data_IF_917076693931
#
_entry.id   IF_917076693931
#
_cell.length_a   1.000
_cell.length_b   1.000
_cell.length_c   1.000
_cell.angle_alpha   90.00
_cell.angle_beta   90.00
_cell.angle_gamma   90.00
#
_symmetry.space_group_name_H-M   'P 1'
#
loop_
_entity.id
_entity.type
_entity.pdbx_description
1 polymer ?
#
# COMPACT_ATOMS: atom_id res chain seq x y z
N UNK A 1 31.76 -22.56 62.65
CA UNK A 1 30.32 -22.59 63.56
C UNK A 1 29.70 -21.48 63.03
N UNK A 2 28.32 -21.19 62.64
CA UNK A 2 27.83 -20.29 62.46
C UNK A 2 27.27 -19.75 60.51
N UNK A 3 26.20 -19.83 60.07
CA UNK A 3 24.71 -19.33 60.39
C UNK A 3 24.38 -19.71 58.91
N UNK A 4 23.09 -20.57 58.98
CA UNK A 4 22.44 -20.68 57.80
C UNK A 4 21.61 -19.48 57.33
N UNK A 5 21.27 -19.26 56.32
CA UNK A 5 19.97 -18.59 55.60
C UNK A 5 19.65 -18.79 54.27
N UNK A 6 18.50 -20.07 54.33
CA UNK A 6 17.20 -19.74 53.78
C UNK A 6 17.33 -18.65 52.70
N UNK A 7 17.03 -18.80 51.08
CA UNK A 7 16.14 -19.96 50.82
C UNK A 7 15.12 -18.28 50.13
N UNK A 8 14.98 -18.93 48.72
CA UNK A 8 13.98 -18.55 48.45
C UNK A 8 14.36 -19.13 46.31
N UNK A 9 13.06 -20.21 46.53
CA UNK A 9 12.36 -20.12 45.68
C UNK A 9 11.51 -19.53 44.36
N UNK A 10 12.42 -20.03 43.12
CA UNK A 10 11.77 -18.66 42.04
C UNK A 10 12.13 -18.70 40.85
N UNK A 11 11.72 -19.88 39.91
CA UNK A 11 11.53 -20.03 38.86
C UNK A 11 10.99 -18.99 38.05
N UNK A 12 11.11 -17.85 38.10
CA UNK A 12 10.60 -16.80 36.93
C UNK A 12 10.34 -17.24 35.37
N UNK A 13 9.56 -18.34 34.98
CA UNK A 13 8.99 -18.37 34.10
C UNK A 13 8.38 -17.59 33.48
N UNK A 14 9.12 -16.64 32.91
CA UNK A 14 8.47 -15.56 31.92
C UNK A 14 8.58 -16.11 30.83
N UNK A 15 6.93 -16.11 30.91
CA UNK A 15 6.04 -16.36 29.20
C UNK A 15 6.87 -15.57 28.12
N UNK A 16 7.32 -15.44 27.37
CA UNK A 16 7.93 -14.67 26.23
C UNK A 16 6.25 -15.15 25.58
N UNK A 17 5.30 -14.13 25.65
CA UNK A 17 4.06 -14.02 24.76
C UNK A 17 4.94 -13.58 23.32
N UNK A 18 4.43 -14.67 22.28
CA UNK A 18 5.10 -14.46 21.34
C UNK A 18 4.43 -13.68 20.76
N UNK A 19 5.18 -12.49 19.96
CA UNK A 19 4.91 -11.48 19.35
C UNK A 19 5.13 -11.92 17.62
N UNK A 20 4.32 -12.63 17.38
CA UNK A 20 4.40 -13.13 16.04
C UNK A 20 3.56 -11.91 15.45
N UNK A 21 4.10 -10.90 15.02
CA UNK A 21 4.56 -9.82 14.37
C UNK A 21 4.06 -10.24 12.92
N UNK A 22 2.83 -10.72 12.49
CA UNK A 22 2.06 -11.14 11.03
C UNK A 22 3.02 -10.43 9.92
N UNK A 23 3.72 -11.08 9.29
CA UNK A 23 4.33 -10.50 8.36
C UNK A 23 3.14 -10.17 6.90
N UNK A 24 2.45 -9.70 7.10
CA UNK A 24 1.33 -9.33 5.51
C UNK A 24 1.87 -7.89 5.66
N UNK A 25 1.86 -7.62 4.57
CA UNK A 25 1.96 -5.96 3.84
C UNK A 25 0.97 -4.96 4.84
N UNK A 26 1.36 -3.86 5.04
CA UNK A 26 0.40 -3.30 5.91
C UNK A 26 -0.79 -2.53 5.07
N UNK A 27 -2.25 -2.53 5.24
CA UNK A 27 -2.87 -1.79 4.74
C UNK A 27 -2.74 -0.49 3.97
N UNK A 28 -2.75 -0.29 2.44
CA UNK A 28 -2.69 0.82 1.97
C UNK A 28 -3.36 1.97 2.67
N UNK A 29 -4.52 1.73 3.79
CA UNK A 29 -5.19 2.55 3.45
C UNK A 29 -5.03 3.97 4.97
N UNK A 30 -3.99 3.07 5.80
CA UNK A 30 -3.59 3.76 7.13
C UNK A 30 -2.92 5.14 6.53
N UNK A 31 -2.95 6.45 7.97
CA UNK A 31 -2.75 7.12 8.09
C UNK A 31 -0.93 7.18 7.98
N UNK A 32 -0.69 6.54 8.71
CA UNK A 32 0.74 6.45 8.56
C UNK A 32 1.71 5.54 6.84
N UNK A 33 0.89 4.81 6.44
CA UNK A 33 1.36 4.18 4.93
C UNK A 33 0.94 5.10 4.04
N UNK A 34 -0.06 6.05 3.87
CA UNK A 34 -0.13 7.65 3.17
C UNK A 34 1.03 8.17 3.12
N UNK A 35 1.49 8.22 4.10
CA UNK A 35 2.62 9.26 3.85
C UNK A 35 3.71 8.54 2.86
N UNK A 36 3.95 7.57 3.49
CA UNK A 36 5.38 6.99 2.67
C UNK A 36 4.74 6.68 1.40
N UNK A 37 3.67 6.07 1.07
CA UNK A 37 2.84 5.94 -0.78
C UNK A 37 2.92 7.27 -1.37
N UNK A 38 2.47 8.73 -0.56
CA UNK A 38 3.12 9.66 -1.49
C UNK A 38 4.89 10.20 -1.36
N UNK A 39 5.30 9.34 -0.53
CA UNK A 39 6.99 9.93 -0.99
C UNK A 39 7.12 8.82 -2.04
N UNK A 40 6.74 7.58 -2.41
CA UNK A 40 6.93 6.93 -3.29
C UNK A 40 6.60 7.64 -4.89
N UNK A 41 5.12 7.85 -4.77
CA UNK A 41 4.45 8.68 -5.98
C UNK A 41 6.07 9.51 -6.10
N UNK A 42 6.13 10.38 -5.73
CA UNK A 42 7.42 11.45 -6.01
C UNK A 42 8.17 10.93 -6.88
N UNK A 43 8.80 9.96 -6.00
CA UNK A 43 10.44 8.61 -6.92
C UNK A 43 9.75 8.42 -8.24
N UNK A 44 8.76 8.41 -8.61
CA UNK A 44 7.76 7.77 -9.93
C UNK A 44 8.19 9.24 -10.83
N UNK A 45 8.31 11.07 -10.44
CA UNK A 45 8.83 11.75 -10.78
C UNK A 45 9.88 11.79 -10.99
N UNK A 46 10.78 10.83 -10.46
CA UNK A 46 12.31 10.79 -10.46
C UNK A 46 12.62 9.58 -11.26
N UNK A 47 12.16 9.21 -12.39
CA UNK A 47 12.64 7.99 -13.10
C UNK A 47 12.30 6.29 -12.38
N UNK A 48 11.95 6.21 -11.51
CA UNK A 48 11.69 5.17 -10.17
C UNK A 48 10.41 4.67 -10.83
N UNK A 49 10.07 3.74 -11.02
CA UNK A 49 8.95 3.15 -11.92
C UNK A 49 8.35 2.80 -10.14
N UNK A 50 6.60 3.08 -10.21
CA UNK A 50 6.11 3.15 -8.92
C UNK A 50 4.56 2.36 -10.01
N UNK A 51 4.39 0.91 -9.64
CA UNK A 51 3.41 0.49 -9.58
C UNK A 51 2.36 0.51 -8.58
N UNK A 52 0.94 1.04 -9.07
CA UNK A 52 0.00 0.90 -8.32
C UNK A 52 -1.67 0.32 -8.96
N UNK A 53 -2.27 -0.42 -7.97
CA UNK A 53 -3.20 -1.53 -8.03
C UNK A 53 -3.88 -0.91 -7.49
N UNK A 54 -5.40 -0.68 -7.72
CA UNK A 54 -6.66 -0.44 -7.38
C UNK A 54 -8.16 -0.66 -7.70
N UNK A 55 -8.70 -0.23 -6.88
CA UNK A 55 -10.63 -1.11 -7.22
C UNK A 55 -10.72 -0.22 -8.08
N UNK A 56 -11.63 -0.58 -9.67
CA UNK A 56 -11.83 0.75 -10.74
C UNK A 56 -12.95 1.14 -10.42
N UNK A 57 -14.06 0.62 -9.15
CA UNK A 57 -15.29 1.16 -9.13
C UNK A 57 -15.20 1.84 -7.48
N UNK A 58 -14.19 1.50 -6.87
CA UNK A 58 -14.30 2.26 -5.76
C UNK A 58 -14.80 3.53 -5.75
N UNK A 59 -15.48 4.12 -4.18
CA UNK A 59 -16.03 5.62 -4.22
C UNK A 59 -15.04 6.14 -4.47
N UNK A 60 -15.27 7.75 -5.00
CA UNK A 60 -14.14 8.74 -5.80
C UNK A 60 -13.35 8.26 -6.76
N UNK A 61 -13.51 7.01 -7.43
CA UNK A 61 -12.06 6.99 -8.25
C UNK A 61 -12.95 7.15 -9.63
N UNK A 62 -12.31 8.01 -10.44
CA UNK A 62 -12.28 8.62 -11.59
C UNK A 62 -11.55 7.95 -12.85
N UNK A 63 -12.05 7.55 -13.89
CA UNK A 63 -11.65 6.66 -14.82
C UNK A 63 -12.50 6.63 -15.66
N UNK A 64 -12.08 6.33 -17.53
CA UNK A 64 -12.84 6.39 -18.66
C UNK A 64 -13.48 4.85 -18.49
N UNK A 65 -14.65 5.43 -18.89
CA UNK A 65 -15.85 4.33 -18.77
C UNK A 65 -15.34 2.68 -20.02
N UNK A 66 -14.18 2.69 -20.83
CA UNK A 66 -13.79 2.06 -21.70
C UNK A 66 -12.91 0.56 -20.66
N UNK A 67 -12.04 1.88 -19.56
CA UNK A 67 -10.83 1.06 -18.80
C UNK A 67 -12.14 0.19 -17.77
N UNK A 68 -13.35 1.17 -17.41
CA UNK A 68 -13.83 -0.05 -16.33
C UNK A 68 -14.47 -1.10 -16.95
N UNK A 69 -15.03 -1.46 -17.97
CA UNK A 69 -15.43 -2.15 -19.33
C UNK A 69 -14.05 -3.12 -18.87
N UNK A 70 -13.45 -2.83 -19.49
CA UNK A 70 -12.23 -3.55 -19.43
C UNK A 70 -11.52 -4.24 -18.33
N UNK A 71 -11.78 -3.29 -17.24
CA UNK A 71 -10.99 -3.73 -15.66
C UNK A 71 -11.81 -3.53 -14.93
N UNK A 72 -13.00 -4.28 -14.68
CA UNK A 72 -14.55 -4.37 -14.05
C UNK A 72 -13.82 -4.12 -12.38
N UNK A 73 -12.89 -5.17 -11.83
CA UNK A 73 -12.66 -5.38 -10.10
C UNK A 73 -11.53 -4.62 -10.35
N UNK A 74 -10.41 -4.63 -10.83
CA UNK A 74 -9.18 -3.95 -10.59
C UNK A 74 -8.27 -3.45 -11.69
N UNK A 75 -7.60 -2.45 -11.68
CA UNK A 75 -6.28 -1.91 -12.56
C UNK A 75 -5.27 -2.07 -11.97
N UNK A 76 -3.86 -2.24 -12.51
CA UNK A 76 -2.68 -1.81 -12.24
C UNK A 76 -2.23 -0.64 -13.09
N UNK A 77 -1.59 0.39 -12.82
CA UNK A 77 -0.72 1.27 -13.18
C UNK A 77 0.07 1.47 -13.66
N UNK A 78 1.58 1.58 -14.13
CA UNK A 78 2.90 1.84 -13.97
C UNK A 78 3.10 3.29 -14.13
N UNK A 79 3.59 4.25 -13.04
CA UNK A 79 3.91 5.56 -13.19
C UNK A 79 5.12 5.47 -13.58
N UNK A 80 5.70 5.61 -14.84
CA UNK A 80 7.16 5.61 -15.53
C UNK A 80 7.28 6.24 -16.44
N UNK A 81 8.23 7.05 -16.75
CA UNK A 81 8.52 7.44 -18.21
C UNK A 81 7.34 8.53 -18.56
N UNK A 82 6.39 8.44 -19.20
CA UNK A 82 5.21 8.57 -19.65
C UNK A 82 3.64 8.59 -19.00
N UNK A 83 4.48 9.51 -18.21
CA UNK A 83 2.14 10.26 -17.18
C UNK A 83 2.82 11.99 -17.02
N UNK A 84 1.98 12.27 -16.71
CA UNK A 84 1.87 13.92 -16.83
C UNK A 84 0.68 14.39 -15.55
N UNK A 85 0.55 15.57 -15.45
CA UNK A 85 -0.31 15.95 -14.47
C UNK A 85 -0.22 14.83 -13.00
N UNK A 86 0.70 14.56 -12.09
CA UNK A 86 0.72 13.71 -11.33
C UNK A 86 0.30 15.17 -9.84
N UNK A 87 -0.54 14.84 -9.16
CA UNK A 87 -1.03 15.89 -7.79
C UNK A 87 -1.42 14.79 -7.25
N UNK A 88 -0.80 14.39 -5.91
CA UNK A 88 -0.42 14.10 -4.79
C UNK A 88 -1.17 14.84 -3.93
N UNK A 89 -2.69 14.59 -3.11
CA UNK A 89 -3.13 15.06 -2.10
C UNK A 89 -2.63 14.66 -1.04
N UNK A 90 -4.03 14.78 0.58
CA UNK A 90 -3.82 14.09 2.03
C UNK A 90 -4.63 12.67 1.75
N UNK A 91 -5.55 12.48 0.76
CA UNK A 91 -6.54 11.51 0.47
C UNK A 91 -6.49 11.10 -1.06
N UNK A 92 -5.36 11.28 -1.91
CA UNK A 92 -4.85 10.36 -2.74
C UNK A 92 -4.35 10.86 -3.72
N UNK A 93 -4.20 10.81 -5.29
CA UNK A 93 -3.52 11.13 -6.36
C UNK A 93 -4.21 11.42 -7.85
N UNK A 94 -4.18 12.28 -8.40
CA UNK A 94 -4.49 12.61 -9.65
C UNK A 94 -3.90 12.48 -10.82
N UNK A 95 -3.55 11.84 -11.90
CA UNK A 95 -2.47 11.19 -12.96
C UNK A 95 -2.95 11.03 -14.43
N UNK A 96 -2.06 11.65 -15.36
CA UNK A 96 -2.59 11.73 -16.45
C UNK A 96 -1.73 10.40 -16.99
N UNK A 97 -2.58 9.92 -18.09
CA UNK A 97 -1.32 8.29 -18.35
C UNK A 97 -2.23 8.10 -20.37
N UNK A 98 -1.71 7.73 -21.04
CA UNK A 98 -1.93 7.37 -22.32
C UNK A 98 -2.35 5.84 -22.39
N UNK A 99 -3.64 5.72 -22.53
CA UNK A 99 -4.37 4.12 -23.35
C UNK A 99 -4.38 3.85 -24.58
N UNK A 100 -3.25 3.24 -25.16
CA UNK A 100 -2.97 3.31 -26.79
C UNK A 100 -3.33 4.21 -27.51
N UNK A 101 -2.46 5.18 -27.01
CA UNK A 101 -2.33 6.73 -27.42
C UNK A 101 -3.59 7.40 -27.05
N UNK A 102 -4.75 6.90 -26.58
CA UNK A 102 -5.73 7.99 -25.98
C UNK A 102 -5.01 8.03 -24.54
N UNK A 103 -5.07 9.27 -24.43
CA UNK A 103 -5.31 10.27 -23.47
C UNK A 103 -5.98 10.26 -22.22
N UNK A 104 -6.34 9.72 -20.58
CA UNK A 104 -6.69 9.56 -19.81
C UNK A 104 -6.70 10.11 -18.77
N UNK A 105 -7.06 11.33 -18.21
CA UNK A 105 -6.96 11.53 -16.34
C UNK A 105 -7.32 10.61 -15.35
N UNK A 106 -6.86 9.74 -14.25
CA UNK A 106 -7.50 9.12 -13.34
C UNK A 106 -7.18 9.87 -11.86
N UNK A 107 -8.56 9.91 -11.33
CA UNK A 107 -8.33 10.38 -9.75
C UNK A 107 -8.46 8.98 -8.83
N UNK A 108 -7.59 8.63 -8.15
CA UNK A 108 -7.44 7.89 -7.14
C UNK A 108 -7.20 7.84 -5.64
N UNK A 109 -7.92 7.50 -4.98
CA UNK A 109 -8.04 7.89 -3.52
C UNK A 109 -7.00 6.40 -2.85
N UNK A 110 -6.60 7.06 -1.30
CA UNK A 110 -6.07 6.00 -0.77
C UNK A 110 -6.68 4.49 -0.82
N UNK A 111 -7.99 4.87 -0.55
CA UNK A 111 -9.20 3.97 0.26
C UNK A 111 -9.29 3.21 -0.51
N UNK A 112 -8.67 3.47 -2.08
CA UNK A 112 -8.85 2.26 -3.40
C UNK A 112 -7.83 1.56 -3.99
N UNK A 113 -6.83 1.75 -3.21
CA UNK A 113 -5.66 1.23 -3.64
C UNK A 113 -5.45 -0.43 -2.71
N UNK A 114 -4.83 -1.12 -3.66
CA UNK A 114 -5.05 -2.45 -3.23
C UNK A 114 -3.41 -3.05 -3.12
N UNK A 115 -2.67 -2.74 -3.45
CA UNK A 115 -0.93 -2.75 -3.80
C UNK A 115 -0.67 -1.45 -4.21
N UNK A 116 0.50 -1.18 -4.07
CA UNK A 116 1.73 -0.13 -4.11
C UNK A 116 2.97 -0.91 -4.01
N UNK A 117 3.85 -0.93 -5.15
CA UNK A 117 5.36 -1.44 -4.77
C UNK A 117 5.99 0.00 -5.47
N UNK A 118 6.87 0.28 -4.73
CA UNK A 118 8.28 1.41 -5.53
C UNK A 118 8.87 0.53 -5.97
N UNK A 119 9.57 0.23 -7.38
CA UNK A 119 9.88 -0.44 -7.58
C UNK A 119 10.17 -1.99 -7.76
N UNK A 120 10.66 -2.62 -7.22
CA UNK A 120 10.66 -4.10 -6.85
C UNK A 120 10.46 -4.21 -5.29
N UNK A 121 10.11 -3.37 -4.80
CA UNK A 121 9.79 -3.38 -3.04
C UNK A 121 8.20 -3.15 -2.56
N UNK A 122 7.48 -4.19 -2.20
CA UNK A 122 6.08 -3.79 -2.28
C UNK A 122 5.75 -3.22 -1.19
N UNK A 123 4.94 -1.22 -0.75
CA UNK A 123 4.94 -1.10 0.13
C UNK A 123 3.76 -1.45 1.12
N UNK A 124 2.70 -1.46 0.38
CA UNK A 124 1.47 -2.07 0.94
C UNK A 124 0.86 -3.03 -0.01
N UNK A 125 -0.26 -3.58 0.65
CA UNK A 125 -1.49 -4.64 0.33
C UNK A 125 -2.52 -4.39 1.12
N UNK A 126 -3.62 -4.11 0.35
CA UNK A 126 -4.64 -4.59 0.73
C UNK A 126 -5.16 -5.87 0.75
N UNK A 127 -4.46 -7.14 2.03
CA UNK A 127 -4.66 -8.59 2.13
C UNK A 127 -6.51 -8.55 1.92
N UNK A 128 -7.65 -9.23 0.77
CA UNK A 128 -8.52 -9.73 1.19
C UNK A 128 -8.37 -11.03 1.70
N UNK A 129 -8.74 -11.41 2.98
CA UNK A 129 -8.07 -12.91 3.46
C UNK A 129 -10.32 -13.24 3.26
N UNK A 130 -9.65 -13.78 1.75
CA UNK A 130 -11.00 -14.15 1.23
C UNK A 130 -11.32 -13.84 -0.74
N UNK A 131 -10.15 -14.86 -1.34
CA UNK A 131 -11.00 -15.26 -2.27
C UNK A 131 -10.07 -16.68 -2.76
N UNK A 132 -10.19 -17.73 -2.04
CA UNK A 132 -9.96 -18.78 -2.22
C UNK A 132 -11.19 -19.51 -3.46
#
# INVERSE_FOLDING_TARGET
>A
MWRRRAGIAGVLLLLAASLTARAGAEPCNTAAKRIEITASLRHAAEDRPVNVTFATRADGVKLPAALIEKYPEEITIILQHEFNRLVVTDDGFEVGLWFKRKYARLTVLFDAVRSLWDDAIQMCASGQPGKQ
#
